data_IF_117438588802
#
_entry.id   IF_117438588802
#
_cell.length_a   1.000
_cell.length_b   1.000
_cell.length_c   1.000
_cell.angle_alpha   90.00
_cell.angle_beta   90.00
_cell.angle_gamma   90.00
#
_symmetry.space_group_name_H-M   'P 1'
#
loop_
_entity.id
_entity.type
_entity.pdbx_description
1 polymer ?
#
# COMPACT_ATOMS: atom_id res chain seq x y z
N UNK A 1 20.51 -3.48 -15.82
CA UNK A 1 20.43 -4.12 -14.52
C UNK A 1 19.48 -3.89 -13.47
N UNK A 2 18.35 -4.39 -13.29
CA UNK A 2 17.20 -4.04 -12.06
C UNK A 2 18.19 -4.92 -10.97
N UNK A 3 18.62 -4.11 -9.88
CA UNK A 3 18.85 -4.24 -8.30
C UNK A 3 18.14 -4.92 -7.62
N UNK A 4 17.70 -6.61 -7.65
CA UNK A 4 17.31 -7.18 -7.00
C UNK A 4 17.40 -7.12 -5.25
N UNK A 5 18.35 -7.02 -5.02
CA UNK A 5 18.91 -6.99 -3.50
C UNK A 5 17.99 -5.15 -2.95
N UNK A 6 17.63 -4.53 -3.67
CA UNK A 6 16.96 -2.94 -3.05
C UNK A 6 15.10 -3.44 -3.56
N UNK A 7 14.84 -4.11 -4.46
CA UNK A 7 13.34 -4.31 -4.09
C UNK A 7 12.88 -5.28 -3.18
N UNK A 8 13.64 -6.65 -2.64
CA UNK A 8 13.63 -7.53 -1.38
C UNK A 8 13.45 -6.22 0.08
N UNK A 9 14.54 -5.88 -0.07
CA UNK A 9 14.66 -4.37 1.34
C UNK A 9 13.07 -3.88 1.00
N UNK A 10 12.80 -3.25 0.20
CA UNK A 10 11.61 -2.25 0.07
C UNK A 10 10.01 -2.88 0.39
N UNK A 11 10.32 -4.19 -0.56
CA UNK A 11 9.10 -5.05 -0.44
C UNK A 11 9.12 -5.53 1.39
N UNK A 12 10.53 -5.24 2.21
CA UNK A 12 10.51 -6.08 3.57
C UNK A 12 9.69 -4.56 4.40
N UNK A 13 10.03 -3.42 3.99
CA UNK A 13 9.95 -2.11 4.50
C UNK A 13 8.42 -1.65 4.28
N UNK A 14 7.53 -1.99 3.19
CA UNK A 14 6.57 -2.16 2.84
C UNK A 14 5.00 -3.50 3.53
N UNK A 15 5.65 -4.55 3.59
CA UNK A 15 4.63 -5.67 3.96
C UNK A 15 4.59 -5.13 5.80
N UNK A 16 3.11 -4.95 5.95
CA UNK A 16 2.87 -4.80 7.03
C UNK A 16 1.07 -3.96 7.02
N UNK A 17 0.78 -3.61 8.59
CA UNK A 17 -0.65 -2.72 8.62
C UNK A 17 -0.01 -1.00 8.45
N UNK A 18 -0.77 -0.78 7.90
CA UNK A 18 -0.63 0.66 7.88
C UNK A 18 -2.10 1.89 7.77
N UNK A 19 -2.23 3.00 8.66
CA UNK A 19 -3.35 3.34 8.78
C UNK A 19 -3.20 4.94 8.27
N UNK A 20 -4.21 5.59 7.31
CA UNK A 20 -4.08 6.86 6.79
C UNK A 20 -5.33 7.49 7.67
N UNK A 21 -5.39 8.77 7.58
CA UNK A 21 -6.46 9.70 8.26
C UNK A 21 -6.65 10.92 7.08
N UNK A 22 -7.66 11.25 7.00
CA UNK A 22 -7.91 12.64 6.41
C UNK A 22 -9.15 12.94 6.61
N UNK A 23 -9.72 14.25 7.11
CA UNK A 23 -11.05 14.81 7.07
C UNK A 23 -12.37 13.95 7.00
N UNK A 24 -12.21 13.80 5.89
CA UNK A 24 -13.58 12.59 5.22
C UNK A 24 -13.77 11.37 5.71
N UNK A 25 -12.38 10.83 5.93
CA UNK A 25 -12.44 8.91 5.77
C UNK A 25 -10.88 8.93 6.60
N UNK A 26 -10.74 7.40 6.57
CA UNK A 26 -9.72 6.85 7.08
C UNK A 26 -9.63 5.52 6.32
N UNK A 27 -8.52 5.45 6.20
CA UNK A 27 -8.17 4.07 5.82
C UNK A 27 -7.27 3.14 6.35
N UNK A 28 -7.45 1.77 6.51
CA UNK A 28 -6.30 0.52 6.49
C UNK A 28 -5.91 -0.33 5.30
N UNK A 29 -4.54 0.19 5.14
CA UNK A 29 -3.62 -0.77 3.86
C UNK A 29 -2.91 -1.36 4.74
N UNK A 30 -3.19 -2.98 3.83
CA UNK A 30 -2.00 -4.55 4.15
C UNK A 30 -1.47 -4.34 3.02
N UNK A 31 0.01 -4.57 3.40
CA UNK A 31 0.83 -5.58 2.00
C UNK A 31 1.14 -6.49 3.08
N UNK A 32 0.88 -8.15 2.20
CA UNK A 32 1.61 -9.54 2.77
C UNK A 32 2.24 -9.89 2.10
N UNK A 33 3.57 -10.60 2.50
CA UNK A 33 4.54 -10.83 1.74
C UNK A 33 4.34 -11.56 0.62
N UNK A 34 2.94 -12.14 -0.20
CA UNK A 34 3.31 -12.91 -1.04
C UNK A 34 1.94 -12.21 -2.07
N UNK A 35 2.31 -10.71 -2.63
CA UNK A 35 2.21 -9.79 -3.58
C UNK A 35 0.44 -9.56 -3.36
N UNK A 36 0.25 -10.23 -2.16
CA UNK A 36 -1.18 -9.47 -1.87
C UNK A 36 -1.47 -8.73 -0.56
N UNK A 37 -2.63 -7.62 -1.12
CA UNK A 37 -2.96 -6.89 -0.53
C UNK A 37 -4.50 -6.24 -0.07
N UNK A 38 -4.83 -5.41 0.98
CA UNK A 38 -6.40 -5.10 1.00
C UNK A 38 -6.02 -3.86 1.13
N UNK A 39 -7.10 -2.74 1.32
CA UNK A 39 -7.50 -1.57 1.68
C UNK A 39 -9.21 -1.64 2.23
N UNK A 40 -9.47 -1.08 3.23
CA UNK A 40 -10.51 -0.75 3.45
C UNK A 40 -10.76 0.91 3.74
N UNK A 41 -12.10 1.57 3.99
CA UNK A 41 -11.97 2.87 3.92
C UNK A 41 -13.46 2.87 4.50
N UNK A 42 -13.38 3.85 6.10
CA UNK A 42 -14.44 4.00 6.58
C UNK A 42 -15.70 4.23 6.04
N UNK A 43 -15.54 5.31 5.27
CA UNK A 43 -17.07 5.77 4.47
C UNK A 43 -17.58 4.96 3.90
N UNK A 44 -16.71 4.43 3.09
CA UNK A 44 -17.61 3.13 1.95
C UNK A 44 -18.03 1.49 2.65
N UNK A 45 -17.16 1.71 4.26
CA UNK A 45 -17.09 0.14 4.80
C UNK A 45 -17.20 -0.61 3.69
N UNK A 46 -16.27 -0.98 2.93
CA UNK A 46 -16.06 -1.76 2.23
C UNK A 46 -14.40 -2.11 1.91
N UNK A 47 -13.99 -3.31 1.63
CA UNK A 47 -12.43 -3.75 2.03
C UNK A 47 -12.56 -4.25 0.53
N UNK A 48 -11.37 -3.46 -0.32
CA UNK A 48 -10.72 -3.67 -1.47
C UNK A 48 -9.56 -4.59 -1.57
N UNK A 49 -9.60 -5.52 -1.83
CA UNK A 49 -8.30 -7.10 -1.75
C UNK A 49 -7.76 -6.45 -3.63
N UNK A 50 -6.34 -6.50 -3.56
CA UNK A 50 -5.83 -6.27 -4.69
C UNK A 50 -4.31 -7.00 -4.61
N UNK A 51 -3.38 -7.26 -5.96
CA UNK A 51 -2.51 -8.37 -5.89
C UNK A 51 -1.07 -6.89 -5.72
N UNK A 52 -0.15 -7.25 -5.94
CA UNK A 52 0.85 -6.06 -6.26
C UNK A 52 2.00 -6.52 -6.32
N UNK A 53 2.86 -5.95 -7.00
CA UNK A 53 4.22 -6.22 -7.42
C UNK A 53 5.16 -4.68 -7.25
N UNK A 54 6.15 -4.83 -6.87
CA UNK A 54 7.45 -3.66 -6.70
C UNK A 54 7.92 -3.95 -7.97
N UNK A 55 7.78 -3.22 -8.98
CA UNK A 55 8.67 -2.93 -10.28
C UNK A 55 9.79 -2.65 -10.45
N UNK A 56 10.27 -1.56 -9.61
CA UNK A 56 11.58 -0.83 -9.60
C UNK A 56 11.67 -0.36 -7.87
N UNK A 57 12.82 0.15 -7.58
CA UNK A 57 13.51 1.04 -6.44
C UNK A 57 12.05 1.38 -5.75
N UNK A 58 10.97 2.35 -6.60
CA UNK A 58 10.08 3.52 -5.71
C UNK A 58 8.70 2.77 -6.50
N UNK A 59 8.55 1.90 -7.57
CA UNK A 59 7.19 1.71 -8.36
C UNK A 59 6.74 1.00 -7.80
N UNK A 60 5.43 0.58 -7.08
CA UNK A 60 4.59 0.19 -6.64
C UNK A 60 2.71 -0.11 -7.38
N UNK A 61 3.24 -1.47 -8.38
CA UNK A 61 1.74 -1.71 -9.14
C UNK A 61 0.64 -2.07 -8.13
N UNK A 62 -0.37 -1.60 -8.41
CA UNK A 62 -1.56 -2.70 -7.60
C UNK A 62 -2.50 -2.58 -9.12
N UNK A 63 -2.88 -4.10 -8.64
CA UNK A 63 -4.07 -4.78 -9.46
C UNK A 63 -5.51 -5.36 -9.60
N UNK A 64 -6.13 -5.03 -9.23
CA UNK A 64 -7.60 -5.91 -9.25
C UNK A 64 -8.32 -6.17 -10.31
N UNK A 65 -8.14 -7.78 -11.17
CA UNK A 65 -8.44 -8.10 -12.03
C UNK A 65 -7.93 -7.22 -13.36
N UNK A 66 -8.63 -7.15 -13.97
CA UNK A 66 -8.04 -6.29 -15.37
C UNK A 66 -7.77 -5.17 -15.31
N UNK A 67 -8.30 -4.13 -13.92
CA UNK A 67 -7.70 -2.71 -13.56
C UNK A 67 -6.44 -3.13 -12.87
N UNK A 68 -5.59 -1.75 -13.26
CA UNK A 68 -4.23 -1.61 -12.81
C UNK A 68 -3.95 -0.16 -12.62
N UNK A 69 -3.05 0.34 -11.59
CA UNK A 69 -2.03 0.94 -11.23
C UNK A 69 -0.93 1.13 -10.66
N UNK A 70 -0.49 1.87 -11.34
CA UNK A 70 1.38 1.98 -10.69
C UNK A 70 1.41 3.53 -9.98
N UNK A 71 1.86 3.55 -8.86
CA UNK A 71 2.43 4.44 -7.91
C UNK A 71 3.58 4.06 -7.50
N UNK A 72 4.65 5.77 -7.55
CA UNK A 72 5.77 5.92 -6.97
C UNK A 72 5.07 5.86 -5.65
N UNK A 73 6.19 5.16 -4.78
CA UNK A 73 5.78 4.91 -3.12
C UNK A 73 7.33 5.33 -2.91
N UNK A 74 6.65 5.99 -1.41
CA UNK A 74 7.99 6.50 -0.38
C UNK A 74 7.73 5.82 0.56
N UNK A 75 8.47 5.33 1.52
CA UNK A 75 8.52 5.04 2.70
C UNK A 75 9.67 5.94 3.81
N UNK A 76 9.26 6.65 4.42
CA UNK A 76 10.23 7.42 5.36
C UNK A 76 9.88 6.95 6.80
N UNK A 77 11.11 6.61 7.43
CA UNK A 77 10.60 5.65 9.06
C UNK A 77 9.29 5.05 8.99
N UNK A 78 8.53 5.19 9.65
CA UNK A 78 7.08 4.57 9.67
C UNK A 78 6.07 5.36 8.55
N UNK A 79 6.45 5.84 8.16
CA UNK A 79 5.08 6.82 6.97
C UNK A 79 5.42 6.16 5.88
N UNK A 80 4.59 5.96 5.10
CA UNK A 80 4.14 5.79 3.53
C UNK A 80 3.38 6.63 2.82
N UNK A 81 4.12 7.28 1.74
CA UNK A 81 3.38 8.03 0.34
C UNK A 81 3.32 7.40 -0.75
N UNK A 82 2.02 6.86 -1.07
CA UNK A 82 1.76 7.21 -2.62
C UNK A 82 1.51 7.72 -3.72
N UNK A 83 1.31 7.75 -4.46
CA UNK A 83 1.76 8.89 -5.67
C UNK A 83 1.39 8.39 -6.78
N UNK A 84 0.37 8.87 -7.90
CA UNK A 84 0.13 7.93 -8.86
C UNK A 84 0.94 8.28 -9.99
N UNK A 85 1.13 7.34 -10.94
CA UNK A 85 2.36 7.41 -12.37
C UNK A 85 1.33 7.33 -13.25
N UNK A 86 0.09 5.87 -13.04
CA UNK A 86 -0.43 5.98 -14.59
C UNK A 86 -1.98 4.80 -13.83
N UNK A 87 -3.32 5.33 -14.22
CA UNK A 87 -4.25 4.84 -13.82
C UNK A 87 -5.32 4.00 -15.34
N UNK A 88 -5.83 3.35 -15.67
CA UNK A 88 -6.16 2.72 -16.51
C UNK A 88 -8.00 3.48 -16.30
N UNK A 89 -8.75 4.06 -17.15
CA UNK A 89 -9.94 4.60 -16.87
C UNK A 89 -10.82 3.19 -16.24
N UNK A 90 -11.63 3.27 -15.59
CA UNK A 90 -11.91 2.42 -14.19
C UNK A 90 -10.83 1.95 -13.16
N UNK A 91 -9.95 2.45 -13.32
CA UNK A 91 -8.69 2.23 -11.81
C UNK A 91 -9.04 2.53 -11.09
N UNK A 92 -9.68 1.85 -10.13
CA UNK A 92 -9.14 1.86 -8.04
C UNK A 92 -8.70 3.28 -8.29
N UNK A 93 -9.39 4.12 -7.58
CA UNK A 93 -8.63 5.24 -6.98
C UNK A 93 -8.16 5.00 -5.69
N UNK A 94 -7.16 4.12 -4.83
CA UNK A 94 -6.94 3.42 -4.09
C UNK A 94 -6.62 4.50 -3.06
N UNK A 95 -5.16 5.24 -3.36
CA UNK A 95 -4.66 5.59 -2.38
C UNK A 95 -4.22 7.27 -2.96
N UNK A 96 -4.90 8.49 -3.16
CA UNK A 96 -4.21 9.32 -3.80
C UNK A 96 -4.01 10.61 -2.38
N UNK A 97 -4.67 10.38 -1.71
CA UNK A 97 -4.63 11.41 -0.97
C UNK A 97 -4.29 11.12 0.90
N UNK A 98 -3.43 9.71 1.17
CA UNK A 98 -3.34 9.28 2.18
C UNK A 98 -1.75 9.34 2.43
N UNK A 99 -1.68 9.93 3.36
CA UNK A 99 -0.07 9.48 4.20
C UNK A 99 -0.62 8.76 4.84
N UNK A 100 -0.14 7.20 5.05
CA UNK A 100 -0.06 6.33 5.91
C UNK A 100 0.93 6.49 7.19
N UNK A 101 0.57 5.64 8.09
CA UNK A 101 1.45 5.40 9.65
C UNK A 101 1.46 4.45 9.63
N UNK A 102 2.78 3.45 9.60
CA UNK A 102 2.89 1.80 10.01
C UNK A 102 2.44 1.50 11.39
N UNK A 103 1.53 0.56 11.33
CA UNK A 103 0.85 0.07 12.75
C UNK A 103 2.14 -0.94 13.32
N UNK A 104 2.88 -0.08 14.45
CA UNK A 104 3.34 -1.15 15.13
C UNK A 104 2.68 -2.20 15.83
N UNK A 105 3.09 -3.51 15.33
CA UNK A 105 2.09 -4.53 16.24
C UNK A 105 2.90 -4.27 17.61
N UNK A 106 2.62 -4.16 19.08
CA UNK A 106 3.14 -4.20 20.11
C UNK A 106 3.17 -5.64 20.30
N UNK A 107 4.12 -6.28 20.19
CA UNK A 107 3.66 -7.80 20.05
C UNK A 107 3.78 -7.30 22.20
N UNK A 108 3.07 -7.22 23.06
CA UNK A 108 3.24 -7.48 24.39
C UNK A 108 1.48 -7.63 24.54
N UNK A 109 0.24 -8.58 24.46
CA UNK A 109 -0.04 -8.63 25.21
C UNK A 109 0.07 -10.22 25.89
N UNK A 110 0.58 -10.25 26.74
CA UNK A 110 0.81 -11.27 27.86
C UNK A 110 0.05 -11.60 28.64
N UNK A 111 -0.95 -12.70 28.51
CA UNK A 111 -2.12 -13.87 29.09
C UNK A 111 -1.89 -13.21 30.41
#
# INVERSE_FOLDING_TARGET
>A
MINCSNIKLEENRLVGHWTGKIPETSAELYFNKDGRGSIFYSNFKSTIYFKYIIKHDSILSLGRGISKSEHYFKIKGAELQLRPIKSDEETTDIINEFTFSKVLSNSASNK
#
